data_IF_304645092820
#
_entry.id   IF_304645092820
#
_cell.length_a   1.000
_cell.length_b   1.000
_cell.length_c   1.000
_cell.angle_alpha   90.00
_cell.angle_beta   90.00
_cell.angle_gamma   90.00
#
_symmetry.space_group_name_H-M   'P 1'
#
loop_
_entity.id
_entity.type
_entity.pdbx_description
1 polymer ?
#
# COMPACT_ATOMS: atom_id res chain seq x y z
N UNK A 1 -11.48 -1.51 -2.03
CA UNK A 1 -11.87 -1.01 -0.44
C UNK A 1 -12.24 0.09 -0.81
N UNK A 2 -13.50 0.56 0.26
CA UNK A 2 -13.93 1.35 0.39
C UNK A 2 -13.08 2.38 1.12
N UNK A 3 -12.18 2.22 2.12
CA UNK A 3 -11.21 2.96 2.42
C UNK A 3 -10.59 4.05 2.09
N UNK A 4 -10.41 3.75 0.37
CA UNK A 4 -9.63 4.65 -0.78
C UNK A 4 -9.05 5.97 -0.22
N UNK A 5 -10.15 6.96 0.53
CA UNK A 5 -9.96 7.98 0.78
C UNK A 5 -9.59 8.49 1.90
N UNK A 6 -9.68 7.62 2.98
CA UNK A 6 -9.24 7.45 4.50
C UNK A 6 -8.10 8.14 4.84
N UNK A 7 -6.92 8.21 4.05
CA UNK A 7 -5.71 9.00 4.08
C UNK A 7 -4.84 9.78 2.74
N UNK A 8 -4.37 10.54 2.46
CA UNK A 8 -3.76 10.83 1.36
C UNK A 8 -2.54 10.10 0.96
N UNK A 9 -1.91 9.23 1.80
CA UNK A 9 -0.95 8.38 1.26
C UNK A 9 -1.66 6.88 1.04
N UNK A 10 -2.73 6.21 1.74
CA UNK A 10 -3.46 5.69 1.20
C UNK A 10 -3.79 5.63 -0.47
N UNK A 11 -4.74 6.92 -0.46
CA UNK A 11 -5.36 6.71 -1.23
C UNK A 11 -4.23 7.24 -2.83
N UNK A 12 -2.64 7.61 -2.70
CA UNK A 12 -1.78 7.37 -3.41
C UNK A 12 -1.33 6.04 -3.92
N UNK A 13 -1.51 5.57 -2.96
CA UNK A 13 -1.10 4.35 -3.31
C UNK A 13 -2.46 3.25 -4.53
N UNK A 14 -2.88 3.47 -3.78
CA UNK A 14 -4.51 3.30 -4.00
C UNK A 14 -4.52 3.42 -5.75
N UNK A 15 -3.97 4.64 -6.06
CA UNK A 15 -3.89 5.15 -7.75
C UNK A 15 -2.71 4.62 -8.29
N UNK A 16 -1.38 4.24 -7.73
CA UNK A 16 -0.11 3.54 -8.16
C UNK A 16 -0.80 2.35 -8.93
N UNK A 17 -1.16 1.25 -8.14
CA UNK A 17 -1.86 0.05 -8.56
C UNK A 17 -2.58 0.32 -9.58
N UNK A 18 -3.67 1.35 -9.74
CA UNK A 18 -4.41 1.28 -10.99
C UNK A 18 -3.83 1.57 -11.93
N UNK A 19 -2.89 3.01 -11.88
CA UNK A 19 -1.87 3.09 -13.06
C UNK A 19 -0.78 1.69 -13.45
N UNK A 20 -0.78 1.10 -12.40
CA UNK A 20 0.39 -0.42 -13.09
C UNK A 20 -0.31 -1.14 -13.56
N UNK A 21 -1.82 -1.57 -13.03
CA UNK A 21 -2.59 -2.63 -13.99
C UNK A 21 -2.58 -1.92 -15.40
N UNK A 22 -3.34 -0.58 -15.46
CA UNK A 22 -3.21 -0.10 -16.59
C UNK A 22 -1.79 0.15 -17.69
N UNK A 23 -1.14 0.24 -17.66
CA UNK A 23 0.14 -0.08 -18.06
C UNK A 23 1.04 -1.81 -18.21
N UNK A 24 0.37 -2.59 -17.29
CA UNK A 24 0.76 -4.01 -17.60
C UNK A 24 -0.45 -4.23 -18.66
N UNK A 25 -1.96 -4.11 -18.70
CA UNK A 25 -2.70 -4.54 -19.78
C UNK A 25 -2.16 -3.61 -21.02
N UNK A 26 -1.81 -2.72 -21.00
CA UNK A 26 -1.32 -2.16 -22.11
C UNK A 26 -0.30 -2.86 -22.82
N UNK A 27 1.00 -3.38 -22.12
CA UNK A 27 2.01 -4.28 -22.07
C UNK A 27 1.08 -5.18 -22.70
N UNK A 28 0.33 -5.80 -21.94
CA UNK A 28 -0.01 -7.62 -22.68
C UNK A 28 -0.95 -7.32 -23.82
N UNK A 29 -1.64 -6.26 -23.79
CA UNK A 29 -2.20 -6.20 -25.30
C UNK A 29 -0.88 -5.98 -26.18
N UNK A 30 0.11 -5.40 -26.48
CA UNK A 30 0.78 -5.13 -27.59
C UNK A 30 1.48 -6.64 -27.49
N UNK A 31 1.70 -7.54 -26.51
CA UNK A 31 2.35 -8.64 -26.92
C UNK A 31 1.53 -9.70 -27.40
N UNK A 32 0.47 -9.78 -27.22
CA UNK A 32 -0.49 -10.69 -27.23
C UNK A 32 -2.03 -10.08 -28.29
N UNK A 33 -1.66 -9.42 -29.52
CA UNK A 33 -2.03 -8.91 -30.43
C UNK A 33 -3.89 -9.97 -30.57
N UNK A 34 -3.57 -11.32 -30.25
CA UNK A 34 -4.78 -12.31 -30.31
C UNK A 34 -5.97 -11.43 -29.23
N UNK A 35 -6.04 -11.15 -28.49
CA UNK A 35 -6.25 -10.56 -27.14
C UNK A 35 -6.98 -9.22 -27.30
N UNK A 36 -6.67 -8.97 -28.94
CA UNK A 36 -7.81 -7.24 -28.72
C UNK A 36 -8.98 -7.13 -28.48
N UNK A 37 -9.79 -8.20 -28.83
CA UNK A 37 -11.48 -8.20 -28.91
C UNK A 37 -11.52 -8.90 -27.26
N UNK A 38 -10.68 -9.48 -26.43
CA UNK A 38 -11.17 -10.27 -25.30
C UNK A 38 -10.59 -9.50 -24.13
N UNK A 39 -10.91 -8.70 -23.67
CA UNK A 39 -10.90 -7.66 -22.73
C UNK A 39 -10.95 -8.53 -21.61
N UNK A 40 -11.69 -9.21 -21.28
CA UNK A 40 -11.81 -10.21 -19.61
C UNK A 40 -10.45 -10.95 -19.61
N UNK A 41 -9.99 -11.63 -20.65
CA UNK A 41 -9.15 -12.24 -20.28
C UNK A 41 -7.55 -11.24 -20.25
N UNK A 42 -7.59 -10.47 -20.62
CA UNK A 42 -6.90 -8.79 -21.08
C UNK A 42 -6.33 -8.15 -19.06
N UNK A 43 -8.06 -8.22 -19.00
CA UNK A 43 -8.11 -7.64 -17.57
C UNK A 43 -7.86 -9.18 -16.56
N UNK A 44 -7.96 -10.38 -16.74
CA UNK A 44 -7.55 -11.65 -15.33
C UNK A 44 -5.96 -11.70 -15.39
N UNK A 45 -5.97 -11.42 -16.59
CA UNK A 45 -3.84 -11.72 -16.51
C UNK A 45 -3.55 -10.68 -16.16
N UNK A 46 -4.00 -9.74 -16.33
CA UNK A 46 -3.19 -8.23 -15.75
C UNK A 46 -3.34 -8.56 -13.81
N UNK A 47 -4.54 -8.42 -13.83
CA UNK A 47 -5.09 -8.71 -12.19
C UNK A 47 -4.03 -9.84 -11.53
N UNK A 48 -3.80 -11.16 -12.89
CA UNK A 48 -2.99 -12.30 -11.79
C UNK A 48 -1.17 -11.39 -12.00
N UNK A 49 -0.83 -11.02 -12.58
CA UNK A 49 0.36 -10.53 -12.50
C UNK A 49 0.20 -9.13 -11.39
N UNK A 50 -0.28 -8.41 -11.30
CA UNK A 50 -0.64 -7.36 -9.96
C UNK A 50 -0.61 -8.00 -9.01
N UNK A 51 -1.29 -9.16 -8.88
CA UNK A 51 -1.32 -9.78 -7.22
C UNK A 51 -0.21 -10.50 -6.85
N UNK A 52 0.98 -11.09 -8.37
CA UNK A 52 2.10 -11.69 -7.92
C UNK A 52 3.05 -10.47 -7.29
N UNK A 53 2.84 -9.27 -7.84
CA UNK A 53 3.80 -8.06 -7.71
C UNK A 53 3.02 -7.50 -6.36
N UNK A 54 2.29 -7.44 -5.87
CA UNK A 54 2.11 -7.30 -4.71
C UNK A 54 2.63 -8.40 -3.54
N UNK A 55 2.16 -9.84 -3.75
CA UNK A 55 2.83 -10.95 -2.66
C UNK A 55 4.43 -11.24 -2.62
N UNK A 56 4.73 -10.54 -3.81
CA UNK A 56 6.19 -10.77 -4.26
C UNK A 56 6.77 -10.11 -2.94
N UNK A 57 6.11 -8.03 -3.14
CA UNK A 57 6.64 -7.32 -1.86
C UNK A 57 6.56 -7.63 -0.73
N UNK A 58 5.25 -8.58 -0.51
CA UNK A 58 5.28 -8.31 0.79
C UNK A 58 5.48 -9.33 1.33
N UNK A 59 6.31 -10.77 0.93
CA UNK A 59 6.77 -11.79 1.13
C UNK A 59 8.33 -11.64 1.04
N UNK A 60 8.76 -10.62 0.13
CA UNK A 60 10.44 -10.73 -0.23
C UNK A 60 10.90 -9.66 0.45
N UNK A 61 10.35 -8.38 0.31
CA UNK A 61 10.72 -7.51 1.35
C UNK A 61 10.27 -6.86 2.27
N UNK A 62 8.42 -7.17 2.68
CA UNK A 62 8.02 -6.54 3.77
C UNK A 62 8.07 -7.14 5.24
N UNK A 63 7.97 -8.62 5.02
CA UNK A 63 7.45 -9.05 5.61
C UNK A 63 9.05 -9.87 6.28
N UNK A 64 9.87 -9.77 6.06
CA UNK A 64 11.26 -9.99 6.58
C UNK A 64 11.86 -8.84 7.75
N UNK A 65 11.40 -7.46 7.25
CA UNK A 65 11.69 -5.90 8.13
C UNK A 65 11.04 -6.18 8.98
N UNK A 66 9.59 -6.83 9.12
CA UNK A 66 8.32 -7.00 10.48
C UNK A 66 8.93 -8.05 11.47
N UNK A 67 8.94 -9.69 10.82
CA UNK A 67 9.04 -10.62 11.49
C UNK A 67 10.69 -11.75 11.71
N UNK A 68 11.54 -10.69 11.23
CA UNK A 68 13.20 -11.25 11.11
C UNK A 68 13.27 -12.36 9.67
N UNK A 69 14.58 -12.50 10.04
CA UNK A 69 15.30 -13.49 9.27
C UNK A 69 14.52 -14.98 9.77
N UNK A 70 15.00 -14.91 11.11
CA UNK A 70 14.99 -15.95 11.76
C UNK A 70 13.66 -17.08 11.81
N UNK A 71 12.44 -16.12 11.54
CA UNK A 71 11.03 -16.31 11.61
C UNK A 71 10.56 -16.56 10.52
N UNK A 72 11.13 -16.05 9.12
CA UNK A 72 11.05 -16.18 7.84
C UNK A 72 11.40 -17.41 7.71
N UNK A 73 12.45 -18.36 7.51
CA UNK A 73 13.26 -19.21 7.89
C UNK A 73 12.74 -20.48 8.29
N UNK A 74 12.20 -19.89 9.51
CA UNK A 74 11.78 -21.23 10.42
C UNK A 74 10.23 -21.67 9.83
N UNK A 75 9.42 -20.30 8.94
CA UNK A 75 8.33 -20.92 8.69
C UNK A 75 8.36 -21.05 7.19
N UNK A 76 9.41 -20.75 6.57
CA UNK A 76 9.71 -21.15 4.91
C UNK A 76 9.06 -19.98 4.15
N UNK A 77 9.03 -18.86 4.79
CA UNK A 77 7.94 -17.66 3.93
C UNK A 77 8.84 -16.97 2.93
N UNK A 78 9.67 -17.29 2.66
CA UNK A 78 10.69 -17.03 1.36
C UNK A 78 9.91 -17.29 0.05
N UNK A 79 10.14 -16.30 -0.92
CA UNK A 79 10.06 -16.86 -2.31
C UNK A 79 11.01 -17.30 -2.74
N UNK A 80 10.81 -18.42 -3.49
CA UNK A 80 12.50 -18.91 -4.28
C UNK A 80 12.72 -18.05 -5.29
N UNK A 81 13.89 -17.85 -5.32
CA UNK A 81 14.20 -17.57 -6.26
C UNK A 81 14.34 -17.74 -7.85
N UNK A 82 14.37 -19.31 -7.96
CA UNK A 82 13.44 -19.40 -9.41
C UNK A 82 12.34 -20.98 -8.93
N UNK A 83 11.75 -21.23 -10.02
CA UNK A 83 10.55 -21.89 -10.75
C UNK A 83 9.16 -21.81 -9.16
N UNK A 84 8.86 -22.82 -9.07
CA UNK A 84 7.41 -22.70 -8.91
C UNK A 84 7.44 -23.37 -7.32
N UNK A 85 6.61 -22.54 -6.20
CA UNK A 85 6.30 -23.08 -5.50
C UNK A 85 5.11 -24.00 -5.29
N UNK A 86 5.47 -25.50 -4.69
CA UNK A 86 4.54 -26.80 -4.99
C UNK A 86 3.82 -26.94 -3.59
N UNK A 87 3.76 -26.11 -2.62
CA UNK A 87 3.44 -26.34 -1.43
C UNK A 87 2.00 -26.29 -0.96
N UNK A 88 1.14 -25.48 -1.98
CA UNK A 88 -0.35 -25.36 -1.93
C UNK A 88 -1.10 -26.56 -1.88
N UNK A 89 -1.79 -26.74 -0.46
CA UNK A 89 -2.73 -27.51 0.26
C UNK A 89 -4.12 -26.94 0.32
N UNK A 90 -5.19 -27.65 -0.31
CA UNK A 90 -6.53 -27.31 0.06
C UNK A 90 -7.09 -27.68 1.29
N UNK A 91 -6.31 -28.07 2.10
CA UNK A 91 -6.61 -28.06 3.42
C UNK A 91 -5.76 -27.61 4.64
N UNK A 92 -5.53 -26.29 4.09
CA UNK A 92 -4.70 -25.13 4.40
C UNK A 92 -5.80 -24.17 5.12
N UNK A 93 -5.91 -23.61 6.22
CA UNK A 93 -7.33 -22.68 6.34
C UNK A 93 -6.46 -21.50 6.31
N UNK A 94 -7.09 -20.89 5.20
CA UNK A 94 -6.82 -19.18 4.74
C UNK A 94 -7.37 -18.46 5.30
N UNK A 95 -8.33 -18.61 6.17
CA UNK A 95 -9.38 -17.41 6.80
C UNK A 95 -8.32 -16.12 7.56
N UNK A 96 -8.83 -15.32 8.02
CA UNK A 96 -7.64 -13.93 8.53
C UNK A 96 -8.53 -14.32 10.01
N UNK A 97 -7.59 -14.87 10.98
CA UNK A 97 -7.92 -14.59 12.42
C UNK A 97 -8.34 -13.96 13.18
N UNK A 98 -9.29 -13.82 13.94
CA UNK A 98 -9.69 -12.25 14.65
C UNK A 98 -8.89 -11.32 15.07
N UNK A 99 -7.92 -12.02 15.94
CA UNK A 99 -7.08 -11.64 16.58
C UNK A 99 -5.60 -10.63 15.63
N UNK A 100 -5.49 -11.91 14.67
CA UNK A 100 -4.66 -10.87 13.29
C UNK A 100 -5.29 -9.82 13.22
N UNK A 101 -6.57 -9.44 12.50
CA UNK A 101 -6.79 -8.39 12.34
C UNK A 101 -7.35 -6.92 13.19
N UNK A 102 -8.26 -7.68 14.19
CA UNK A 102 -8.52 -6.77 15.15
C UNK A 102 -7.62 -6.55 16.26
N UNK A 103 -6.27 -7.01 16.59
CA UNK A 103 -5.51 -6.33 17.22
C UNK A 103 -3.84 -6.21 16.56
N UNK A 104 -3.68 -7.81 15.45
CA UNK A 104 -1.95 -7.46 15.83
C UNK A 104 -1.62 -6.39 14.66
N UNK A 105 -2.32 -7.00 13.25
CA UNK A 105 -2.00 -6.02 12.19
C UNK A 105 -2.19 -4.34 12.14
N UNK A 106 -2.83 -3.87 13.38
CA UNK A 106 -2.90 -2.38 13.87
C UNK A 106 -1.72 -1.83 14.11
N UNK A 107 -0.41 -2.95 14.83
CA UNK A 107 0.86 -2.78 15.01
C UNK A 107 1.41 -1.12 13.89
N UNK A 108 0.81 -1.13 12.83
CA UNK A 108 1.01 -0.07 11.63
C UNK A 108 0.80 1.82 11.97
N UNK A 109 -0.69 1.50 12.82
CA UNK A 109 -1.19 2.81 13.77
C UNK A 109 0.07 3.61 14.83
N UNK A 110 1.21 2.86 15.12
CA UNK A 110 2.32 3.30 15.88
C UNK A 110 3.39 3.97 14.77
N UNK A 111 3.35 3.57 13.74
CA UNK A 111 4.26 3.99 12.62
C UNK A 111 3.73 5.35 11.20
N UNK A 112 2.44 5.85 12.35
CA UNK A 112 1.88 7.05 11.02
C UNK A 112 2.21 8.27 11.38
N UNK A 113 2.57 8.92 11.27
CA UNK A 113 3.33 11.00 11.11
C UNK A 113 1.75 11.41 11.02
N UNK A 114 2.02 12.11 12.34
CA UNK A 114 0.78 13.26 12.05
C UNK A 114 0.88 14.43 11.18
N UNK A 115 2.43 14.88 10.54
CA UNK A 115 2.82 16.03 9.44
C UNK A 115 3.20 14.35 8.10
N UNK A 116 2.55 15.07 7.17
CA UNK A 116 2.96 14.37 6.02
C UNK A 116 3.85 15.57 5.07
N UNK A 117 5.18 15.17 4.85
CA UNK A 117 5.65 15.84 3.66
C UNK A 117 5.25 16.00 2.53
N UNK A 118 5.63 17.17 2.29
CA UNK A 118 5.47 17.56 0.24
C UNK A 118 6.90 17.53 -0.07
N UNK A 119 7.53 16.75 -0.91
CA UNK A 119 8.41 17.14 -1.77
C UNK A 119 8.39 17.12 -3.12
N UNK A 120 9.25 18.44 -3.42
CA UNK A 120 9.67 18.43 -4.80
C UNK A 120 10.93 18.00 -5.37
N UNK A 121 11.51 18.29 -6.02
CA UNK A 121 12.68 17.66 -7.08
C UNK A 121 13.76 18.73 -6.25
N UNK A 122 13.27 19.41 -5.82
CA UNK A 122 14.45 20.65 -4.95
C UNK A 122 14.83 20.15 -3.52
N UNK A 123 13.88 19.23 -3.45
CA UNK A 123 13.97 18.95 -1.43
C UNK A 123 12.52 19.44 -1.11
N UNK A 124 12.56 19.50 0.34
CA UNK A 124 11.23 19.63 1.00
C UNK A 124 10.54 20.81 0.61
N UNK A 125 9.29 20.99 0.21
CA UNK A 125 8.30 21.75 -0.42
C UNK A 125 7.34 22.36 0.57
N UNK A 126 7.03 21.46 1.32
CA UNK A 126 5.91 21.95 2.71
C UNK A 126 5.71 20.52 3.50
N UNK A 127 4.23 21.11 4.06
CA UNK A 127 3.83 19.38 4.76
C UNK A 127 2.06 19.71 4.34
N UNK A 128 1.70 18.72 4.92
CA UNK A 128 0.22 18.60 5.28
C UNK A 128 -0.07 17.73 6.69
N UNK A 129 -1.17 18.48 7.35
CA UNK A 129 -1.59 18.06 8.64
C UNK A 129 -2.33 16.85 8.45
N UNK A 130 -2.25 15.33 8.98
CA UNK A 130 -2.73 14.53 8.46
C UNK A 130 -4.54 14.31 9.24
N UNK A 131 -5.10 14.93 10.57
CA UNK A 131 -6.02 14.54 11.45
C UNK A 131 -6.99 15.92 10.42
N UNK A 132 -5.96 17.01 10.04
CA UNK A 132 -7.35 17.86 8.76
C UNK A 132 -7.64 17.25 7.38
N UNK A 133 -7.00 16.20 7.23
CA UNK A 133 -7.09 15.27 6.01
C UNK A 133 -7.31 14.00 5.20
N UNK A 134 -8.12 13.44 6.39
CA UNK A 134 -8.46 12.40 6.82
C UNK A 134 -9.96 12.61 5.87
N UNK A 135 -10.15 11.22 4.41
CA UNK A 135 -11.26 11.56 4.11
C UNK A 135 -11.45 12.89 3.06
N UNK A 136 -9.86 13.52 2.40
CA UNK A 136 -9.69 14.62 2.12
C UNK A 136 -9.32 14.26 0.53
N UNK A 137 -10.26 13.82 -0.48
CA UNK A 137 -9.84 13.48 -1.91
C UNK A 137 -9.49 14.29 -2.77
N UNK A 138 -9.32 16.14 -2.27
CA UNK A 138 -9.21 16.80 -2.86
C UNK A 138 -7.59 17.22 -3.09
N UNK A 139 -7.30 16.80 -2.17
CA UNK A 139 -5.81 16.87 -2.16
C UNK A 139 -5.04 16.15 -3.14
N UNK A 140 -5.50 15.37 -3.43
CA UNK A 140 -4.60 14.11 -4.26
C UNK A 140 -5.05 14.24 -6.15
N UNK A 141 -6.25 15.15 -6.39
CA UNK A 141 -6.57 16.02 -7.77
C UNK A 141 -5.56 16.78 -7.84
N UNK A 142 -4.50 17.69 -7.19
CA UNK A 142 -3.47 18.14 -7.77
C UNK A 142 -2.68 17.11 -8.10
N UNK A 143 -1.89 17.11 -9.36
CA UNK A 143 -1.10 16.61 -10.02
C UNK A 143 0.36 16.66 -9.19
N UNK A 144 0.66 18.14 -8.89
CA UNK A 144 2.22 18.81 -7.95
C UNK A 144 2.10 18.05 -6.87
N UNK A 145 0.60 17.98 -5.80
CA UNK A 145 0.51 17.83 -4.57
C UNK A 145 0.79 16.10 -4.52
N UNK A 146 -0.10 15.14 -5.20
CA UNK A 146 0.17 14.00 -6.26
C UNK A 146 1.36 13.59 -5.91
N UNK A 147 2.25 14.32 -6.69
CA UNK A 147 3.72 14.08 -7.04
C UNK A 147 4.85 14.19 -5.98
N UNK A 148 4.37 15.31 -5.41
CA UNK A 148 4.59 15.92 -3.72
C UNK A 148 4.86 15.03 -2.72
N UNK A 149 3.74 14.54 -2.63
CA UNK A 149 3.20 13.27 -1.40
C UNK A 149 4.03 11.78 -1.80
N UNK A 150 3.96 11.43 -3.21
CA UNK A 150 4.28 10.37 -3.86
C UNK A 150 6.18 10.25 -3.21
N UNK A 151 6.64 11.72 -3.38
CA UNK A 151 8.20 11.82 -3.04
C UNK A 151 8.31 11.75 -1.78
N UNK A 152 7.24 12.36 -0.78
CA UNK A 152 7.02 12.06 1.01
C UNK A 152 7.05 10.52 1.25
N UNK A 153 6.08 9.57 0.60
CA UNK A 153 6.50 8.33 0.58
C UNK A 153 7.43 7.70 1.08
N UNK A 154 8.69 8.13 -0.36
CA UNK A 154 10.32 8.01 -0.58
C UNK A 154 11.24 8.15 0.55
N UNK A 155 10.78 9.52 1.17
CA UNK A 155 11.91 10.13 1.43
C UNK A 155 11.99 10.37 3.24
N UNK A 156 10.32 10.93 3.65
CA UNK A 156 10.53 11.24 5.11
C UNK A 156 9.66 10.06 5.88
N UNK A 157 10.51 9.52 6.92
CA UNK A 157 11.11 8.13 8.00
C UNK A 157 9.63 8.73 8.53
N UNK A 158 9.38 6.92 8.89
CA UNK A 158 7.80 6.25 9.31
C UNK A 158 8.35 6.58 10.97
N UNK A 159 6.88 6.81 11.71
CA UNK A 159 7.34 6.92 13.57
C UNK A 159 7.97 5.87 13.64
N UNK A 160 8.81 5.95 14.61
CA UNK A 160 9.17 5.24 15.88
C UNK A 160 8.41 3.73 15.87
N UNK A 161 8.61 2.58 15.99
CA UNK A 161 7.67 1.36 16.37
C UNK A 161 8.19 1.39 18.21
N UNK A 162 6.89 2.56 18.83
CA UNK A 162 6.89 2.12 20.01
C UNK A 162 5.67 2.51 20.38
N UNK A 163 5.38 2.27 21.83
CA UNK A 163 3.69 2.22 23.04
C UNK A 163 3.05 3.68 22.24
N UNK A 164 3.63 4.71 21.62
CA UNK A 164 3.30 5.76 21.29
C UNK A 164 2.68 5.93 20.13
N UNK A 165 1.09 6.24 20.21
CA UNK A 165 0.84 7.12 18.64
C UNK A 165 0.44 8.04 18.40
N UNK A 166 0.69 8.65 17.52
CA UNK A 166 0.09 10.03 17.29
C UNK A 166 -0.95 10.91 17.63
N UNK A 167 -0.86 12.22 18.21
CA UNK A 167 -1.75 12.93 18.64
C UNK A 167 -3.12 13.00 17.66
N UNK A 168 -2.75 12.83 16.25
CA UNK A 168 -3.68 12.80 15.14
C UNK A 168 -4.45 11.68 15.03
N UNK A 169 -3.87 10.46 15.16
CA UNK A 169 -4.54 9.37 15.79
C UNK A 169 -5.33 8.94 16.49
N UNK A 170 -4.99 9.54 17.80
CA UNK A 170 -5.08 8.99 19.48
C UNK A 170 -6.45 10.57 19.51
N UNK A 171 -6.59 11.52 19.41
CA UNK A 171 -7.34 12.26 19.72
C UNK A 171 -8.20 13.43 18.93
N UNK A 172 -7.65 13.24 17.64
CA UNK A 172 -8.18 13.93 15.95
C UNK A 172 -8.64 13.26 15.59
N UNK A 173 -8.62 12.19 15.52
CA UNK A 173 -9.27 10.72 14.41
C UNK A 173 -10.62 11.22 13.67
N UNK A 174 -11.03 11.79 12.99
CA UNK A 174 -12.10 11.48 12.35
C UNK A 174 -12.84 13.44 12.84
N UNK A 175 -12.13 14.00 12.69
CA UNK A 175 -12.84 15.59 13.34
C UNK A 175 -13.37 16.05 12.59
N UNK A 176 -14.56 16.59 12.84
CA UNK A 176 -15.37 17.38 12.15
C UNK A 176 -15.07 18.72 11.93
N UNK A 177 -14.66 19.03 10.65
CA UNK A 177 -14.23 19.75 9.65
C UNK A 177 -15.80 21.23 9.91
N UNK A 178 -15.29 22.09 10.99
CA UNK A 178 -16.19 23.24 10.68
C UNK A 178 -16.09 23.64 9.18
N UNK A 179 -16.97 23.60 8.49
CA UNK A 179 -16.81 24.73 7.24
C UNK A 179 -17.16 25.91 8.38
N UNK A 180 -16.30 26.83 7.78
CA UNK A 180 -16.62 28.77 8.09
C UNK A 180 -16.59 29.25 6.27
#
# INVERSE_FOLDING_TARGET
DTRVNEQPQLSIIQTMWVRQHNRVAGKLRGLNPSWNNDDEKLYQETRRIIVAEIQHIVYKEWLPIILGTHTMDFYGLEPKSSGYFNGYSTSRDATIINEFSAAAFRFGHTLVQGDLELHSIYGKAGSVVLSENFDNPALIFSVITFEQLLRGLFKQPMQNFDKCVVDDLTNKLFKVRNHS
#
